data_IF_471083496702
#
_entry.id   IF_471083496702
#
_cell.length_a   1.000
_cell.length_b   1.000
_cell.length_c   1.000
_cell.angle_alpha   90.00
_cell.angle_beta   90.00
_cell.angle_gamma   90.00
#
_symmetry.space_group_name_H-M   'P 1'
#
loop_
_entity.id
_entity.type
_entity.pdbx_description
1 polymer ?
#
# COMPACT_ATOMS: atom_id res chain seq x y z
N UNK A 1 -6.56 -4.63 -15.64
CA UNK A 1 -4.85 -3.56 -15.19
C UNK A 1 -4.21 -4.70 -14.31
N UNK A 2 -2.78 -4.44 -14.67
CA UNK A 2 -2.29 -5.90 -13.67
C UNK A 2 -1.71 -5.32 -12.49
N UNK A 3 -1.36 -6.89 -11.88
CA UNK A 3 -1.17 -6.64 -10.16
C UNK A 3 -0.01 -5.19 -10.15
N UNK A 4 1.26 -5.43 -10.88
CA UNK A 4 2.48 -4.57 -11.24
C UNK A 4 1.97 -2.69 -11.19
N UNK A 5 0.83 -2.59 -12.46
CA UNK A 5 0.62 -1.57 -12.88
C UNK A 5 -0.04 -0.83 -11.65
N UNK A 6 -0.57 -1.45 -11.19
CA UNK A 6 -1.43 -0.90 -9.33
C UNK A 6 -0.94 -0.79 -8.42
N UNK A 7 0.28 -1.27 -8.41
CA UNK A 7 1.73 -1.44 -7.49
C UNK A 7 2.19 -0.01 -7.37
N UNK A 8 2.06 0.63 -8.77
CA UNK A 8 3.44 1.47 -9.32
C UNK A 8 2.34 2.33 -8.46
N UNK A 9 0.90 2.55 -9.27
CA UNK A 9 -0.13 3.53 -8.63
C UNK A 9 0.23 3.87 -7.25
N UNK A 10 0.22 2.82 -6.68
CA UNK A 10 -0.48 2.95 -5.31
C UNK A 10 1.03 3.72 -4.41
N UNK A 11 2.39 3.11 -4.82
CA UNK A 11 3.35 3.59 -4.72
C UNK A 11 3.90 4.86 -4.75
N UNK A 12 3.12 5.36 -5.82
CA UNK A 12 3.35 6.50 -6.54
C UNK A 12 2.32 7.50 -4.92
N UNK A 13 1.60 7.32 -5.03
CA UNK A 13 0.71 7.65 -3.64
C UNK A 13 1.54 7.95 -2.61
N UNK A 14 2.15 7.14 -2.02
CA UNK A 14 2.92 6.61 -0.57
C UNK A 14 4.21 7.85 -0.89
N UNK A 15 4.86 7.43 -2.28
CA UNK A 15 6.20 8.69 -2.56
C UNK A 15 5.89 10.21 -2.43
N UNK A 16 4.28 10.68 -3.00
CA UNK A 16 4.00 11.89 -2.72
C UNK A 16 3.21 12.29 -1.22
N UNK A 17 2.82 11.55 -0.91
CA UNK A 17 2.64 11.68 0.88
C UNK A 17 3.16 10.65 2.05
N UNK A 18 4.32 11.28 2.43
CA UNK A 18 5.20 10.06 3.04
C UNK A 18 4.73 10.34 4.58
N UNK A 19 3.22 10.76 4.75
CA UNK A 19 2.49 10.24 6.04
C UNK A 19 1.40 9.48 6.00
N UNK A 20 1.58 8.77 4.68
CA UNK A 20 0.15 8.04 4.34
C UNK A 20 0.16 6.63 5.06
N UNK A 21 -0.92 6.90 5.64
CA UNK A 21 -1.50 5.43 6.28
C UNK A 21 -2.68 4.87 6.30
N UNK A 22 -2.48 3.75 5.28
CA UNK A 22 -3.95 3.36 4.95
C UNK A 22 -4.13 1.69 5.26
N UNK A 23 -5.46 1.70 5.69
CA UNK A 23 -5.71 0.35 5.83
C UNK A 23 -5.80 -0.71 4.78
N UNK A 24 -5.68 -2.12 4.67
CA UNK A 24 -6.33 -2.81 3.22
C UNK A 24 -7.68 -2.30 2.79
N UNK A 25 -8.46 -1.92 3.54
CA UNK A 25 -10.12 -1.37 3.21
C UNK A 25 -9.75 0.02 2.77
N UNK A 26 -8.98 0.88 2.83
CA UNK A 26 -8.97 2.17 2.50
C UNK A 26 -8.34 1.91 1.36
N UNK A 27 -7.38 1.31 1.33
CA UNK A 27 -6.72 0.85 -0.07
C UNK A 27 -7.44 0.26 -0.78
N UNK A 28 -8.47 -0.57 -0.93
CA UNK A 28 -9.63 -1.05 -1.92
C UNK A 28 -10.22 -0.03 -2.07
N UNK A 29 -10.54 0.79 -1.49
CA UNK A 29 -12.03 1.93 -1.47
C UNK A 29 -11.52 3.26 -2.28
N UNK A 30 -10.12 3.47 -1.79
CA UNK A 30 -9.46 4.74 -2.65
C UNK A 30 -8.71 4.28 -3.84
N UNK A 31 -8.60 2.96 -4.41
CA UNK A 31 -8.44 2.25 -5.75
C UNK A 31 -9.22 1.42 -6.71
N UNK A 32 -10.79 1.67 -5.72
CA UNK A 32 -11.70 0.53 -6.26
C UNK A 32 -11.56 -0.60 -6.65
N UNK A 33 -10.58 -1.05 -6.01
CA UNK A 33 -9.91 -2.71 -5.84
C UNK A 33 -10.68 -3.88 -5.65
N UNK A 34 -10.88 -4.92 -6.64
CA UNK A 34 -11.37 -6.42 -5.70
C UNK A 34 -10.54 -6.80 -4.98
N UNK A 35 -11.32 -7.38 -4.32
CA UNK A 35 -10.68 -7.69 -2.70
C UNK A 35 -9.01 -8.77 -2.88
N UNK A 36 -9.08 -9.95 -4.35
CA UNK A 36 -8.05 -10.23 -4.46
C UNK A 36 -6.61 -9.66 -4.98
N UNK A 37 -7.51 -8.47 -6.08
CA UNK A 37 -6.30 -7.48 -6.30
C UNK A 37 -5.19 -6.52 -5.04
N UNK A 38 -6.67 -6.37 -4.77
CA UNK A 38 -5.72 -5.35 -3.38
C UNK A 38 -4.79 -5.79 -2.49
N UNK A 39 -5.11 -7.53 -2.11
CA UNK A 39 -4.11 -8.27 -1.34
C UNK A 39 -3.52 -8.82 -2.20
N UNK A 40 -3.14 -8.83 -3.40
CA UNK A 40 -1.91 -8.86 -4.67
C UNK A 40 -1.17 -7.75 -4.47
N UNK A 41 -1.66 -6.24 -4.30
CA UNK A 41 -1.19 -5.15 -4.95
C UNK A 41 -0.46 -4.74 -3.29
N UNK A 42 -0.95 -5.37 -2.42
CA UNK A 42 -0.52 -4.76 -1.35
C UNK A 42 0.73 -6.02 -0.98
N UNK A 43 0.64 -7.08 -1.06
CA UNK A 43 1.31 -8.35 -1.10
C UNK A 43 2.75 -7.92 -1.86
N UNK A 44 2.70 -7.20 -3.06
CA UNK A 44 3.84 -7.19 -3.79
C UNK A 44 4.73 -6.26 -3.05
N UNK A 45 4.00 -4.60 -2.86
CA UNK A 45 4.70 -3.55 -1.93
C UNK A 45 5.21 -3.95 -1.07
N UNK A 46 4.86 -4.83 0.11
CA UNK A 46 5.29 -5.67 1.07
C UNK A 46 6.73 -6.33 1.07
N UNK A 47 6.43 -7.17 -0.19
CA UNK A 47 7.59 -8.32 -0.50
C UNK A 47 8.42 -7.50 -1.10
N UNK A 48 8.44 -6.43 -1.72
CA UNK A 48 9.13 -5.35 -1.98
C UNK A 48 10.13 -4.59 -0.68
N UNK A 49 9.60 -4.71 0.25
CA UNK A 49 10.20 -3.82 1.38
C UNK A 49 9.86 -2.41 1.19
N UNK A 50 9.09 -2.01 0.36
CA UNK A 50 8.19 -0.59 0.21
C UNK A 50 7.48 0.32 1.46
N UNK A 51 6.25 -0.97 1.33
CA UNK A 51 5.40 -1.07 2.62
C UNK A 51 5.76 -1.82 3.72
N UNK A 52 5.19 -1.69 5.05
CA UNK A 52 4.95 -2.09 6.33
C UNK A 52 3.88 -2.23 7.14
N UNK A 53 3.74 -3.04 7.25
CA UNK A 53 2.23 -3.46 8.22
C UNK A 53 2.63 -3.18 9.81
N UNK A 54 1.76 -1.64 10.39
CA UNK A 54 1.79 -1.30 11.52
C UNK A 54 1.16 -2.33 12.23
N UNK A 55 1.23 -2.53 13.94
CA UNK A 55 0.38 -3.44 14.63
C UNK A 55 -1.18 -2.88 14.61
N UNK A 56 -1.62 -1.62 14.23
CA UNK A 56 -2.79 -0.92 14.38
C UNK A 56 -3.57 -1.67 12.85
N UNK A 57 -2.74 -2.78 11.89
CA UNK A 57 -3.16 -3.21 10.51
C UNK A 57 -3.32 -1.90 9.25
N UNK A 58 -2.87 -1.60 9.70
CA UNK A 58 -2.31 0.21 8.51
C UNK A 58 -0.96 -0.36 8.12
N UNK A 59 -0.60 -0.04 6.64
CA UNK A 59 0.32 -0.45 5.85
C UNK A 59 0.80 1.24 5.66
N UNK A 60 2.57 1.63 6.30
CA UNK A 60 3.01 2.60 5.86
C UNK A 60 4.26 2.64 5.45
N UNK A 61 4.81 3.49 4.82
CA UNK A 61 5.97 3.34 3.63
C UNK A 61 6.95 2.88 4.93
N UNK A 62 8.24 2.10 4.21
CA UNK A 62 8.82 1.07 5.55
C UNK A 62 10.13 2.70 5.70
N UNK A 63 10.29 3.10 4.86
CA UNK A 63 11.71 4.06 5.04
C UNK A 63 10.68 5.85 6.03
N UNK A 64 10.00 5.68 5.99
CA UNK A 64 9.25 6.52 7.14
C UNK A 64 9.02 6.09 8.16
N UNK A 65 10.47 6.21 8.84
CA UNK A 65 10.66 6.06 10.11
C UNK A 65 9.88 7.23 10.97
N UNK A 66 8.79 6.91 11.46
CA UNK A 66 8.26 7.05 12.63
C UNK A 66 8.99 6.94 13.70
N UNK A 67 9.71 7.75 14.24
CA UNK A 67 10.29 7.98 15.73
C UNK A 67 8.77 8.38 16.93
#
# INVERSE_FOLDING_TARGET
MTTKEWAQLVRGEYLEMPGLRLTRSQVQRLWGLASDECDAVIWELVAAGFLKRTPGGAYIRADSAQA
#
